data_IF_788094506810
#
_entry.id   IF_788094506810
#
_cell.length_a   1.000
_cell.length_b   1.000
_cell.length_c   1.000
_cell.angle_alpha   90.00
_cell.angle_beta   90.00
_cell.angle_gamma   90.00
#
_symmetry.space_group_name_H-M   'P 1'
#
loop_
_entity.id
_entity.type
_entity.pdbx_description
1 polymer ?
#
# COMPACT_ATOMS: atom_id res chain seq x y z
N UNK A 1 12.00 -13.94 -2.89
CA UNK A 1 12.38 -12.56 -1.76
C UNK A 1 11.46 -12.56 -0.61
N UNK A 2 11.37 -11.33 -0.15
CA UNK A 2 10.91 -11.11 1.42
C UNK A 2 9.89 -10.36 1.13
N UNK A 3 9.07 -11.06 1.22
CA UNK A 3 7.29 -10.39 0.74
C UNK A 3 6.37 -9.60 2.12
N UNK A 4 5.75 -8.12 2.16
CA UNK A 4 5.22 -7.42 3.17
C UNK A 4 4.13 -7.19 2.67
N UNK A 5 2.32 -8.15 3.64
CA UNK A 5 1.21 -7.91 2.71
C UNK A 5 0.82 -7.20 4.26
N UNK A 6 0.08 -6.10 3.94
CA UNK A 6 -0.55 -5.34 4.70
C UNK A 6 -1.61 -5.39 4.66
N UNK A 7 -2.85 -5.33 4.98
CA UNK A 7 -4.18 -5.34 5.31
C UNK A 7 -4.82 -3.81 5.94
N UNK A 8 -5.24 -2.82 4.96
CA UNK A 8 -5.50 -1.80 5.81
C UNK A 8 -7.22 -1.18 6.05
N UNK A 9 -7.76 -2.56 5.88
CA UNK A 9 -9.40 -2.62 6.30
C UNK A 9 -9.37 -2.59 8.01
N UNK A 10 -10.52 -1.65 8.65
CA UNK A 10 -10.47 -1.74 9.55
C UNK A 10 -11.64 -2.87 10.32
N UNK A 11 -12.36 -2.86 9.23
CA UNK A 11 -13.22 -4.08 9.86
C UNK A 11 -13.23 -5.39 9.40
N UNK A 12 -12.63 -6.64 10.36
CA UNK A 12 -12.57 -8.16 10.29
C UNK A 12 -13.53 -8.68 9.58
N UNK A 13 -14.71 -8.40 9.08
CA UNK A 13 -15.95 -8.64 8.31
C UNK A 13 -16.06 -8.37 7.35
N UNK A 14 -14.48 -7.69 6.51
CA UNK A 14 -14.43 -7.46 5.09
C UNK A 14 -14.13 -7.96 3.98
N UNK A 15 -14.61 -7.24 2.89
CA UNK A 15 -13.91 -8.34 1.77
C UNK A 15 -12.11 -7.99 1.33
N UNK A 16 -11.94 -7.02 1.71
CA UNK A 16 -10.26 -7.20 2.16
C UNK A 16 -9.38 -8.08 2.81
N UNK A 17 -10.23 -8.55 3.95
CA UNK A 17 -10.01 -9.04 4.78
C UNK A 17 -9.47 -10.79 3.95
N UNK A 18 -10.78 -11.19 3.17
CA UNK A 18 -10.96 -12.51 2.37
C UNK A 18 -9.68 -12.32 1.23
N UNK A 19 -9.58 -10.80 1.01
CA UNK A 19 -8.15 -11.13 -0.22
C UNK A 19 -7.12 -11.01 0.31
N UNK A 20 -6.77 -10.55 1.90
CA UNK A 20 -5.37 -10.74 2.80
C UNK A 20 -5.44 -11.94 2.77
N UNK A 21 -5.99 -12.76 3.05
CA UNK A 21 -6.18 -14.39 3.72
C UNK A 21 -5.60 -14.99 2.78
N UNK A 22 -7.26 -14.45 1.23
CA UNK A 22 -6.55 -15.32 -0.09
C UNK A 22 -4.90 -15.26 -0.36
N UNK A 23 -4.32 -14.04 -0.30
CA UNK A 23 -2.75 -13.57 -0.89
C UNK A 23 -1.95 -14.20 0.14
N UNK A 24 -2.32 -14.56 1.80
CA UNK A 24 -0.98 -15.23 2.52
C UNK A 24 -0.87 -16.79 2.57
N UNK A 25 -2.43 -16.97 2.49
CA UNK A 25 -2.31 -18.14 2.08
C UNK A 25 -1.66 -19.28 0.91
N UNK A 26 -1.87 -18.30 -0.18
CA UNK A 26 -1.30 -18.57 -1.58
C UNK A 26 -0.01 -18.15 -1.73
N UNK A 27 0.46 -17.26 -1.04
CA UNK A 27 2.31 -17.25 -1.29
C UNK A 27 2.77 -18.91 -0.91
N UNK A 28 3.88 -18.82 -2.17
CA UNK A 28 4.65 -20.16 -1.76
C UNK A 28 5.99 -19.61 -0.63
N UNK A 29 5.81 -20.28 0.70
CA UNK A 29 6.67 -20.09 1.77
C UNK A 29 8.11 -20.59 1.07
N UNK A 30 8.34 -22.00 0.12
CA UNK A 30 9.48 -22.29 -0.51
C UNK A 30 10.49 -21.44 -1.14
N UNK A 31 9.58 -20.43 -2.04
CA UNK A 31 10.24 -19.44 -2.81
C UNK A 31 10.01 -17.94 -2.06
N UNK A 32 9.32 -18.14 -1.23
CA UNK A 32 8.99 -16.27 -0.28
C UNK A 32 9.44 -16.49 1.45
N UNK A 33 9.84 -15.66 1.62
CA UNK A 33 10.01 -15.21 3.30
C UNK A 33 8.73 -14.48 3.07
N UNK A 34 7.65 -14.60 3.97
CA UNK A 34 6.33 -13.87 4.42
C UNK A 34 6.11 -12.99 5.41
N UNK A 35 5.95 -11.94 5.98
CA UNK A 35 5.71 -11.46 6.89
C UNK A 35 4.31 -10.34 6.48
N UNK A 36 3.66 -10.52 7.45
CA UNK A 36 1.84 -10.02 7.59
C UNK A 36 1.72 -9.05 8.29
N UNK A 37 0.84 -7.81 8.20
CA UNK A 37 0.34 -6.91 8.39
C UNK A 37 -1.22 -6.54 8.51
N UNK A 38 -2.03 -7.25 9.72
CA UNK A 38 -3.13 -6.86 9.76
C UNK A 38 -3.92 -6.08 10.54
N UNK A 39 -3.67 -4.60 10.21
CA UNK A 39 -4.16 -2.88 10.82
C UNK A 39 -5.28 -3.46 11.72
N UNK A 40 -6.14 -4.16 11.20
CA UNK A 40 -7.75 -4.26 11.99
C UNK A 40 -7.68 -5.32 13.65
N UNK A 41 -6.37 -5.97 13.31
CA UNK A 41 -6.04 -6.97 15.00
C UNK A 41 -5.25 -5.85 15.80
N UNK A 42 -4.02 -4.86 15.21
CA UNK A 42 -3.45 -4.01 15.93
C UNK A 42 -4.06 -2.60 16.72
N UNK A 43 -4.19 -2.86 18.00
CA UNK A 43 -3.81 -1.58 19.01
C UNK A 43 -3.15 -0.35 18.51
N UNK A 44 -2.91 0.54 17.96
CA UNK A 44 -2.37 1.60 18.00
C UNK A 44 -2.83 2.89 17.81
N UNK A 45 -2.25 4.09 17.91
CA UNK A 45 -2.65 5.44 17.82
C UNK A 45 -1.97 5.51 16.37
N UNK A 46 -3.21 5.63 15.23
CA UNK A 46 -2.99 6.29 14.05
C UNK A 46 -2.57 7.15 13.59
N UNK A 47 -2.66 8.23 14.76
CA UNK A 47 -2.19 9.62 15.12
C UNK A 47 -0.92 10.45 14.66
N UNK A 48 -0.51 10.92 14.05
CA UNK A 48 1.00 11.19 14.18
C UNK A 48 0.68 13.12 15.05
N UNK A 49 0.33 13.02 15.97
CA UNK A 49 0.02 14.46 16.82
C UNK A 49 1.08 15.58 16.70
N UNK A 50 2.24 15.18 16.83
CA UNK A 50 2.88 16.29 16.52
C UNK A 50 3.63 16.40 15.47
N UNK A 51 3.28 15.93 14.31
CA UNK A 51 3.84 15.92 13.32
C UNK A 51 5.21 15.21 13.02
N UNK A 52 6.01 15.99 12.65
CA UNK A 52 7.73 15.79 12.43
C UNK A 52 8.14 16.58 13.79
N UNK A 53 7.95 17.32 14.43
CA UNK A 53 7.78 19.03 15.21
C UNK A 53 8.24 17.90 16.74
N UNK A 54 8.09 17.41 17.05
CA UNK A 54 8.18 16.35 18.25
C UNK A 54 7.95 15.10 17.69
N UNK A 55 9.12 13.86 18.82
CA UNK A 55 9.23 12.53 18.77
C UNK A 55 7.79 12.56 19.37
N UNK A 56 7.33 11.49 19.33
CA UNK A 56 6.01 10.66 19.83
C UNK A 56 6.56 9.21 20.53
N UNK A 57 6.30 8.96 21.77
CA UNK A 57 6.69 7.60 22.58
C UNK A 57 6.87 6.57 21.50
N UNK A 58 7.50 5.50 22.07
CA UNK A 58 8.13 5.10 21.26
C UNK A 58 6.60 3.54 20.92
N UNK A 59 5.92 3.20 20.01
CA UNK A 59 5.24 2.48 19.84
C UNK A 59 5.72 0.81 19.53
N UNK A 60 6.11 -0.18 20.25
CA UNK A 60 6.93 -1.41 19.73
C UNK A 60 6.47 -1.74 18.20
N UNK A 61 4.88 -1.82 18.17
CA UNK A 61 4.40 -2.25 16.97
C UNK A 61 5.12 -1.28 15.44
N UNK A 62 5.08 0.18 15.76
CA UNK A 62 5.53 1.07 14.71
C UNK A 62 7.04 0.36 14.26
N UNK A 63 7.81 0.73 15.87
CA UNK A 63 9.14 0.20 15.25
C UNK A 63 9.08 -0.71 14.33
N UNK A 64 8.84 -1.74 14.77
CA UNK A 64 8.49 -3.42 14.55
C UNK A 64 7.90 -3.08 12.87
N UNK A 65 6.88 -2.47 12.49
CA UNK A 65 6.70 -2.27 11.16
C UNK A 65 7.86 -1.25 10.27
N UNK A 66 8.47 -0.46 10.61
CA UNK A 66 9.56 0.36 10.31
C UNK A 66 10.54 -0.69 10.04
N UNK A 67 11.32 -1.79 10.53
CA UNK A 67 11.76 -2.94 10.56
C UNK A 67 11.67 -3.77 9.14
N UNK A 68 10.35 -4.38 9.21
CA UNK A 68 9.49 -4.58 8.25
C UNK A 68 9.43 -3.93 6.86
N UNK A 69 9.86 -2.80 6.92
CA UNK A 69 9.75 -1.94 5.59
C UNK A 69 11.24 -1.78 5.13
N UNK A 70 11.88 -2.24 5.99
CA UNK A 70 13.10 -2.37 5.52
C UNK A 70 13.85 -3.29 4.91
N UNK A 71 13.06 -4.10 5.57
CA UNK A 71 13.27 -5.54 5.13
C UNK A 71 13.00 -6.46 4.07
N UNK A 72 11.35 -6.16 3.65
CA UNK A 72 10.71 -6.24 2.36
C UNK A 72 11.34 -6.18 0.97
N UNK A 73 11.49 -6.77 0.30
CA UNK A 73 11.93 -6.50 -1.40
C UNK A 73 10.28 -5.94 -1.96
N UNK A 74 9.03 -6.62 -1.68
CA UNK A 74 8.08 -6.23 -1.96
C UNK A 74 6.99 -6.19 -1.52
N UNK A 75 6.12 -4.91 -1.37
CA UNK A 75 4.69 -5.09 -0.51
C UNK A 75 3.66 -5.33 -1.44
N UNK A 76 2.65 -5.75 -0.53
CA UNK A 76 1.29 -5.75 -1.37
C UNK A 76 0.42 -5.35 -0.09
N UNK A 77 -0.42 -4.17 -1.11
CA UNK A 77 -1.52 -3.94 -0.22
C UNK A 77 -2.49 -3.98 -0.25
N UNK A 78 -3.37 -4.14 0.31
CA UNK A 78 -5.10 -4.38 0.49
C UNK A 78 -5.64 -3.33 0.94
N UNK A 79 -6.56 -2.89 0.58
CA UNK A 79 -7.74 -1.71 1.28
C UNK A 79 -8.43 -1.27 0.65
N UNK A 80 -9.91 -0.48 1.18
CA UNK A 80 -11.15 -0.30 0.12
C UNK A 80 -10.74 0.92 0.22
N UNK A 81 -11.19 1.87 -0.80
CA UNK A 81 -11.07 3.23 -2.11
C UNK A 81 -12.26 3.78 -1.03
N UNK A 82 -11.98 4.93 -0.25
CA UNK A 82 -13.05 5.49 0.49
C UNK A 82 -12.80 6.59 0.46
N UNK A 83 -13.94 7.69 -0.58
CA UNK A 83 -13.60 9.26 -0.43
C UNK A 83 -12.27 9.32 -1.51
N UNK A 84 -12.24 8.57 -2.46
CA UNK A 84 -10.67 8.82 -3.69
C UNK A 84 -9.29 8.58 -2.83
N UNK A 85 -9.18 7.78 -1.79
CA UNK A 85 -7.85 7.82 -0.99
C UNK A 85 -8.32 6.35 -0.05
N UNK A 86 -7.31 5.91 0.96
CA UNK A 86 -7.14 4.84 1.07
C UNK A 86 -7.55 4.91 2.75
N UNK A 87 -8.37 4.15 3.96
CA UNK A 87 -9.18 4.18 4.91
C UNK A 87 -8.20 5.26 5.81
N UNK A 88 -8.53 5.94 7.11
CA UNK A 88 -7.60 6.74 7.93
C UNK A 88 -6.71 5.77 8.96
N UNK A 89 -6.73 4.25 9.27
CA UNK A 89 -6.00 3.25 9.49
C UNK A 89 -5.23 3.30 9.16
N UNK A 90 -4.94 3.01 7.43
CA UNK A 90 -3.80 2.66 6.65
C UNK A 90 -2.92 3.79 6.25
N UNK A 91 -3.81 5.05 6.14
CA UNK A 91 -2.96 6.55 6.56
C UNK A 91 -2.13 6.66 7.88
N UNK A 92 -2.88 6.48 8.77
CA UNK A 92 -1.89 6.89 10.00
C UNK A 92 -0.91 5.58 10.32
N UNK A 93 -0.92 4.49 10.06
CA UNK A 93 0.28 3.99 9.57
C UNK A 93 1.12 4.14 8.94
N UNK A 94 1.19 4.42 7.74
CA UNK A 94 2.02 5.60 7.07
C UNK A 94 2.71 6.39 7.24
N UNK A 95 1.89 7.30 8.27
CA UNK A 95 2.39 8.46 8.54
C UNK A 95 3.40 7.96 9.46
N UNK A 96 2.83 7.06 10.31
CA UNK A 96 3.94 6.91 11.76
C UNK A 96 4.93 6.02 11.19
N UNK A 97 5.13 5.60 10.15
CA UNK A 97 6.12 4.39 10.12
C UNK A 97 6.89 4.99 8.72
N UNK A 98 6.17 5.64 7.67
CA UNK A 98 7.09 6.06 6.82
C UNK A 98 7.58 7.57 6.43
N UNK A 99 8.51 7.65 8.30
CA UNK A 99 9.48 8.40 8.41
C UNK A 99 10.16 8.67 7.87
N UNK A 100 11.07 10.24 7.98
CA UNK A 100 12.74 10.72 7.34
C UNK A 100 13.45 9.82 8.52
N UNK A 101 14.69 9.40 7.45
CA UNK A 101 15.36 8.52 8.09
C UNK A 101 15.16 6.91 7.92
N UNK A 102 14.00 6.59 7.42
CA UNK A 102 13.35 5.01 7.36
C UNK A 102 13.00 5.04 5.53
N UNK A 103 12.68 5.87 5.20
CA UNK A 103 11.60 5.86 3.77
C UNK A 103 12.51 6.50 2.41
N UNK A 104 12.92 7.49 3.08
CA UNK A 104 13.56 8.64 2.85
C UNK A 104 14.63 9.48 3.31
N UNK A 105 15.62 10.47 2.61
CA UNK A 105 16.57 11.42 3.55
C UNK A 105 16.40 12.36 3.27
N UNK A 106 16.99 13.89 3.35
CA UNK A 106 17.29 15.01 3.01
C UNK A 106 18.59 14.84 1.69
N UNK A 107 18.49 15.30 0.80
CA UNK A 107 19.69 15.31 -0.44
C UNK A 107 20.20 16.51 0.03
N UNK A 108 21.49 16.59 0.69
CA UNK A 108 22.54 17.57 0.89
C UNK A 108 23.68 17.59 0.24
N UNK A 109 23.21 16.62 -1.25
CA UNK A 109 24.33 16.58 -1.88
C UNK A 109 24.57 17.55 -3.27
N UNK A 110 25.44 18.43 -3.26
CA UNK A 110 25.21 19.15 -4.98
C UNK A 110 24.18 20.97 -4.62
N UNK A 111 23.92 21.58 -5.34
CA UNK A 111 23.00 22.34 -5.27
C UNK A 111 21.64 22.37 -5.05
N UNK A 112 21.39 22.76 -3.86
CA UNK A 112 19.90 22.77 -3.70
C UNK A 112 19.07 23.33 -4.71
N UNK A 113 19.19 24.41 -5.73
CA UNK A 113 18.23 24.67 -6.92
C UNK A 113 18.74 23.50 -7.43
N UNK A 114 19.29 23.12 -8.14
CA UNK A 114 19.50 21.75 -9.26
C UNK A 114 18.52 20.69 -8.62
N UNK A 115 19.03 20.19 -7.08
CA UNK A 115 18.03 18.86 -6.79
C UNK A 115 16.69 19.46 -6.68
N UNK A 116 16.22 20.79 -6.25
CA UNK A 116 15.07 21.44 -6.43
C UNK A 116 14.39 20.97 -8.12
N UNK A 117 14.86 21.13 -9.19
CA UNK A 117 14.53 21.64 -10.83
C UNK A 117 14.68 19.95 -11.02
N UNK A 118 15.70 19.33 -10.21
CA UNK A 118 15.56 17.78 -10.72
C UNK A 118 14.62 17.14 -10.18
N UNK A 119 13.41 17.40 -9.09
CA UNK A 119 13.03 16.75 -8.11
C UNK A 119 13.81 15.48 -7.04
N UNK A 120 15.21 16.05 -7.14
CA UNK A 120 16.27 15.67 -6.20
C UNK A 120 16.39 15.79 -5.02
N UNK A 121 15.31 16.10 -4.17
CA UNK A 121 15.63 17.48 -3.40
C UNK A 121 15.69 15.92 -2.05
N UNK A 122 14.98 15.20 -2.11
CA UNK A 122 14.55 13.42 -1.22
C UNK A 122 15.91 12.37 -1.89
N UNK A 123 17.02 11.77 -1.10
CA UNK A 123 17.17 10.23 -1.72
C UNK A 123 16.27 9.54 -0.82
N UNK A 124 15.58 8.52 -1.90
CA UNK A 124 14.60 7.69 -1.64
C UNK A 124 15.47 6.49 -1.34
N UNK A 125 14.96 6.04 0.09
CA UNK A 125 15.98 4.65 0.80
C UNK A 125 15.25 3.62 0.03
N UNK A 126 14.07 3.83 -0.27
CA UNK A 126 13.36 1.85 -0.67
C UNK A 126 13.69 2.11 -1.93
N UNK A 127 15.09 2.50 -3.01
CA UNK A 127 15.08 2.23 -4.15
C UNK A 127 15.39 0.94 -4.55
N UNK A 128 14.80 0.32 -5.46
CA UNK A 128 14.59 -1.12 -6.02
C UNK A 128 13.74 -1.63 -5.41
N UNK A 129 12.70 -1.57 -4.48
CA UNK A 129 11.81 -2.88 -3.84
C UNK A 129 10.79 -2.04 -4.26
N UNK A 130 9.75 -3.67 -4.68
CA UNK A 130 8.17 -3.33 -5.71
C UNK A 130 7.09 -3.24 -4.61
N UNK A 131 5.77 -3.25 -5.18
CA UNK A 131 4.68 -3.33 -4.75
C UNK A 131 3.52 -3.60 -5.60
N UNK A 132 2.59 -4.23 -5.20
CA UNK A 132 1.40 -4.60 -5.49
C UNK A 132 0.04 -4.32 -5.25
N UNK A 133 -1.02 -3.65 -5.23
CA UNK A 133 -2.29 -2.77 -4.69
C UNK A 133 -3.42 -3.90 -5.38
N UNK A 134 -4.07 -4.48 -4.28
CA UNK A 134 -5.69 -5.09 -4.25
C UNK A 134 -6.85 -3.72 -3.83
N UNK A 135 -7.54 -3.10 -4.22
CA UNK A 135 -8.18 -2.99 -3.67
C UNK A 135 -9.74 -2.83 -3.68
N UNK A 136 -10.57 -2.15 -3.11
CA UNK A 136 -11.97 -2.79 -3.27
C UNK A 136 -13.22 -1.31 -3.18
N UNK A 137 -13.58 -1.39 -4.22
CA UNK A 137 -14.62 0.32 -4.24
C UNK A 137 -16.16 -0.21 -3.84
N UNK A 138 -16.72 1.13 -4.13
CA UNK A 138 -18.31 0.60 -4.76
C UNK A 138 -18.11 1.72 -6.22
N UNK A 139 -17.41 2.23 -6.73
CA UNK A 139 -17.62 2.47 -8.12
C UNK A 139 -17.07 1.04 -9.25
N UNK A 140 -17.62 1.59 -10.45
CA UNK A 140 -17.28 0.27 -10.94
C UNK A 140 -15.76 0.35 -11.74
N UNK A 141 -15.34 -1.23 -11.90
CA UNK A 141 -14.24 -1.44 -11.69
C UNK A 141 -13.55 -0.61 -13.52
N UNK A 142 -14.61 -0.02 -14.64
CA UNK A 142 -14.24 0.80 -15.71
C UNK A 142 -13.80 1.84 -15.09
N UNK A 143 -14.89 2.44 -14.41
CA UNK A 143 -14.21 4.21 -14.11
C UNK A 143 -12.89 4.18 -13.52
N UNK A 144 -12.12 3.31 -13.39
CA UNK A 144 -10.67 3.60 -12.50
C UNK A 144 -9.73 3.61 -13.72
N UNK A 145 -10.40 2.21 -15.00
CA UNK A 145 -9.48 2.04 -16.08
C UNK A 145 -9.70 3.27 -16.94
N UNK A 146 -10.75 3.94 -17.84
CA UNK A 146 -11.10 4.98 -18.00
C UNK A 146 -10.17 6.80 -17.40
N UNK A 147 -10.57 6.55 -16.14
CA UNK A 147 -10.24 7.97 -15.34
C UNK A 147 -8.26 7.74 -15.34
N UNK A 148 -7.59 6.69 -15.22
CA UNK A 148 -6.35 6.50 -15.07
C UNK A 148 -5.91 6.20 -15.92
N UNK A 149 -6.34 6.91 -17.86
CA UNK A 149 -5.50 6.56 -19.24
C UNK A 149 -5.09 8.16 -19.21
N UNK A 150 -4.67 7.93 -20.57
CA UNK A 150 -3.65 8.80 -21.34
C UNK A 150 -4.17 10.41 -21.02
N UNK A 151 -5.42 10.40 -20.70
CA UNK A 151 -5.93 12.34 -20.74
C UNK A 151 -5.44 12.23 -19.44
N UNK A 152 -4.10 12.39 -18.70
CA UNK A 152 -3.81 12.88 -17.49
C UNK A 152 -4.35 13.61 -16.60
N UNK A 153 -5.83 13.19 -16.13
CA UNK A 153 -6.06 13.38 -14.77
C UNK A 153 -5.59 12.25 -14.50
N UNK A 154 -4.68 13.39 -12.80
CA UNK A 154 -3.98 12.43 -12.06
C UNK A 154 -4.52 10.79 -12.12
N UNK A 155 -3.82 9.73 -11.74
CA UNK A 155 -4.41 8.73 -11.24
C UNK A 155 -5.06 8.57 -9.98
N UNK A 156 -6.40 9.18 -10.01
CA UNK A 156 -7.22 9.78 -9.57
C UNK A 156 -8.13 8.80 -8.40
N UNK A 157 -8.56 8.56 -8.18
CA UNK A 157 -9.27 7.97 -7.27
C UNK A 157 -8.77 6.52 -6.35
N UNK A 158 -8.02 7.20 -5.04
CA UNK A 158 -7.63 6.46 -4.13
C UNK A 158 -6.84 5.29 -4.41
N UNK A 159 -6.10 5.46 -5.32
CA UNK A 159 -4.18 4.43 -5.71
C UNK A 159 -3.14 5.75 -5.82
N UNK A 160 -3.59 6.79 -6.52
CA UNK A 160 -2.96 7.51 -6.73
C UNK A 160 -2.00 8.54 -5.60
N UNK A 161 -2.94 8.45 -4.68
CA UNK A 161 -1.82 8.91 -3.08
C UNK A 161 -0.95 8.11 -2.64
N UNK A 162 -1.64 6.46 -2.44
CA UNK A 162 -0.27 5.35 -2.06
C UNK A 162 0.56 4.98 -3.09
N UNK A 163 0.01 5.03 -4.81
CA UNK A 163 1.10 4.83 -5.74
C UNK A 163 2.35 5.87 -5.84
N UNK A 164 1.82 7.03 -5.92
CA UNK A 164 2.59 8.30 -6.82
C UNK A 164 2.85 9.14 -5.47
N UNK A 165 1.98 9.54 -4.35
CA UNK A 165 2.63 10.66 -3.62
C UNK A 165 3.43 9.43 -2.31
N UNK A 166 2.80 8.17 -1.76
CA UNK A 166 4.15 7.28 -0.69
C UNK A 166 4.92 6.78 -1.79
N UNK A 167 3.99 5.83 -2.34
CA UNK A 167 5.42 4.37 -2.89
C UNK A 167 6.36 5.18 -3.53
N UNK A 168 6.00 5.66 -4.61
CA UNK A 168 7.16 6.43 -5.80
C UNK A 168 7.61 7.34 -5.02
N UNK A 169 7.53 7.87 -3.93
CA UNK A 169 8.47 9.00 -3.55
C UNK A 169 9.57 8.28 -2.52
N UNK A 170 9.20 7.23 -1.99
CA UNK A 170 10.28 6.36 -1.15
C UNK A 170 11.10 5.17 -1.97
N UNK A 171 10.43 5.24 -3.23
CA UNK A 171 11.96 4.73 -4.50
C UNK A 171 11.03 3.03 -4.77
N UNK A 172 9.65 2.71 -4.31
CA UNK A 172 9.17 1.67 -4.37
C UNK A 172 8.13 2.01 -5.89
N UNK A 173 8.50 0.94 -6.78
CA UNK A 173 8.18 0.56 -7.91
C UNK A 173 6.50 0.06 -7.84
N UNK A 174 5.63 0.36 -8.15
CA UNK A 174 4.08 -0.46 -8.44
C UNK A 174 3.99 -0.96 -9.68
N UNK A 175 4.27 -2.29 -9.26
CA UNK A 175 4.23 -3.47 -10.49
C UNK A 175 2.54 -3.82 -11.01
N UNK A 176 2.04 -3.81 -9.71
CA UNK A 176 0.36 -4.68 -10.27
C UNK A 176 -0.62 -3.68 -9.50
N UNK A 177 -1.36 -2.91 -9.66
CA UNK A 177 -2.67 -2.49 -9.50
C UNK A 177 -4.24 -3.33 -9.78
N UNK A 178 -4.81 -4.13 -9.34
CA UNK A 178 -5.62 -4.65 -9.28
C UNK A 178 -7.27 -4.26 -8.23
N UNK A 179 -7.97 -4.16 -8.97
CA UNK A 179 -9.56 -3.20 -7.86
C UNK A 179 -10.10 -3.99 -8.78
N UNK A 180 -11.31 -4.57 -7.70
CA UNK A 180 -13.09 -5.24 -7.75
C UNK A 180 -14.41 -3.87 -7.49
N UNK A 181 -14.47 -3.50 -8.25
CA UNK A 181 -15.23 -2.41 -8.03
C UNK A 181 -16.76 -2.97 -7.59
N UNK A 182 -17.66 -1.70 -7.81
CA UNK A 182 -19.18 -2.38 -7.25
C UNK A 182 -19.68 -3.25 -6.24
N UNK A 183 -18.74 -3.36 -5.38
CA UNK A 183 -18.58 -3.83 -3.87
C UNK A 183 -20.36 -3.20 -3.29
N UNK A 184 -20.77 -4.29 -2.59
CA UNK A 184 -22.24 -4.15 -1.92
C UNK A 184 -23.59 -3.86 -3.60
N UNK A 185 -22.70 -3.80 -4.68
CA UNK A 185 -24.56 -3.75 -5.56
C UNK A 185 -24.62 -5.41 -6.31
N UNK A 186 -25.76 -5.66 -6.53
CA UNK A 186 -26.46 -6.14 -6.87
C UNK A 186 -25.56 -7.66 -8.39
N UNK A 187 -24.49 -6.64 -9.13
CA UNK A 187 -23.76 -7.47 -9.67
C UNK A 187 -22.61 -7.79 -9.34
N UNK A 188 -22.05 -7.84 -8.18
CA UNK A 188 -21.20 -7.90 -7.30
C UNK A 188 -21.84 -9.71 -6.41
N UNK A 189 -22.44 -10.36 -7.38
CA UNK A 189 -22.90 -11.59 -6.50
C UNK A 189 -21.51 -12.34 -5.85
N UNK A 190 -21.79 -13.41 -4.87
CA UNK A 190 -20.84 -14.31 -4.53
C UNK A 190 -20.00 -14.87 -5.23
N UNK A 191 -20.12 -15.55 -6.21
CA UNK A 191 -19.57 -15.74 -7.78
C UNK A 191 -18.48 -14.45 -8.27
N UNK A 192 -19.06 -13.37 -8.41
CA UNK A 192 -18.37 -12.66 -8.95
C UNK A 192 -16.44 -12.59 -7.80
N UNK A 193 -17.26 -12.23 -6.37
CA UNK A 193 -16.18 -12.22 -5.48
C UNK A 193 -15.11 -13.51 -5.59
N UNK A 194 -15.20 -14.94 -5.52
CA UNK A 194 -14.95 -16.32 -6.04
C UNK A 194 -14.13 -16.05 -6.94
N UNK A 195 -14.29 -15.30 -8.22
CA UNK A 195 -13.97 -15.26 -9.63
C UNK A 195 -12.20 -14.81 -8.92
N UNK A 196 -12.83 -13.25 -8.20
CA UNK A 196 -11.40 -12.37 -8.20
C UNK A 196 -10.76 -12.88 -7.02
N UNK A 197 -11.05 -13.53 -6.02
CA UNK A 197 -10.19 -14.10 -5.26
C UNK A 197 -9.26 -15.30 -5.67
N UNK A 198 -9.99 -16.15 -6.45
CA UNK A 198 -9.30 -16.80 -7.42
C UNK A 198 -8.19 -16.44 -8.38
N UNK A 199 -8.76 -15.14 -9.06
CA UNK A 199 -7.45 -14.80 -9.80
C UNK A 199 -6.59 -14.08 -9.23
N UNK A 200 -6.83 -13.80 -7.43
CA UNK A 200 -5.94 -13.13 -6.72
C UNK A 200 -4.93 -13.95 -6.33
N UNK A 201 -5.58 -15.28 -5.67
CA UNK A 201 -4.37 -16.79 -6.14
C UNK A 201 -3.73 -16.79 -6.93
N UNK A 202 -4.15 -17.18 -8.34
CA UNK A 202 -3.14 -17.42 -9.32
C UNK A 202 -2.15 -15.67 -9.47
N UNK A 203 -2.25 -15.07 -9.22
CA UNK A 203 -1.17 -13.89 -9.30
C UNK A 203 -0.40 -14.08 -8.30
N UNK A 204 -0.81 -14.34 -6.78
CA UNK A 204 -0.04 -14.30 -6.21
C UNK A 204 1.46 -15.43 -6.20
N UNK A 205 0.77 -16.75 -6.50
CA UNK A 205 1.72 -17.89 -6.69
C UNK A 205 2.83 -17.79 -8.31
N UNK A 206 2.42 -16.57 -8.85
CA UNK A 206 3.04 -16.31 -10.13
C UNK A 206 4.27 -15.34 -9.73
N UNK A 207 4.27 -15.11 -8.67
CA UNK A 207 5.19 -13.63 -7.97
C UNK A 207 6.44 -14.68 -7.98
N UNK A 208 7.81 -13.90 -8.74
CA UNK A 208 8.78 -14.72 -9.03
C UNK A 208 10.09 -13.26 -8.13
#
# INVERSE_FOLDING_TARGET
>A
MKILVINGHPDKGSFCQEIFRTIVENIDSNRHELESINLNEIDFDPVLRYGYRKRMEEDPFILRSQELIQWADHFIFVYPIWWSSMPSLLKGWIDRVFTPGIVYSANNQGSFILNYLRGQQFKKLLKGKTASIYATSMAPTWWYKVFSGPINIPDSYGISVLKNAVLNHCGIKTKKVSILGELGREVNTNSTRQKYLQKVAEEVKALD
#
